data_IF_571478776362
#
_entry.id   IF_571478776362
#
_cell.length_a   1.000
_cell.length_b   1.000
_cell.length_c   1.000
_cell.angle_alpha   90.00
_cell.angle_beta   90.00
_cell.angle_gamma   90.00
#
_symmetry.space_group_name_H-M   'P 1'
#
loop_
_entity.id
_entity.type
_entity.pdbx_description
1 polymer ?
2 non-polymer ?
3 water ?
#
# COMPACT_ATOMS: atom_id res chain seq x y z
N UNK A 14 -3.67 16.50 -27.62
CA UNK A 14 -3.67 17.60 -26.64
C UNK A 14 -3.18 18.89 -27.33
N UNK A 15 -3.99 19.94 -27.32
CA UNK A 15 -3.72 21.09 -28.19
C UNK A 15 -2.58 21.96 -27.64
N UNK A 16 -1.95 22.68 -28.57
CA UNK A 16 -0.85 23.56 -28.17
C UNK A 16 -1.33 24.68 -27.26
N UNK A 17 -2.55 25.17 -27.47
CA UNK A 17 -3.06 26.22 -26.59
C UNK A 17 -3.24 25.69 -25.17
N UNK A 18 -3.67 24.44 -25.03
CA UNK A 18 -3.82 23.86 -23.71
C UNK A 18 -2.48 23.66 -23.02
N UNK A 19 -1.47 23.19 -23.76
CA UNK A 19 -0.13 23.03 -23.18
C UNK A 19 0.40 24.36 -22.70
N UNK A 20 0.23 25.42 -23.50
CA UNK A 20 0.71 26.73 -23.06
C UNK A 20 -0.03 27.22 -21.82
N UNK A 21 -1.31 26.87 -21.68
CA UNK A 21 -2.02 27.25 -20.47
C UNK A 21 -1.48 26.52 -19.25
N UNK A 22 -1.11 25.24 -19.40
CA UNK A 22 -0.47 24.52 -18.31
C UNK A 22 0.86 25.15 -17.94
N UNK A 23 1.68 25.46 -18.96
CA UNK A 23 2.97 26.10 -18.69
C UNK A 23 2.80 27.45 -18.00
N UNK A 24 1.71 28.17 -18.31
CA UNK A 24 1.49 29.45 -17.65
C UNK A 24 1.25 29.28 -16.15
N UNK A 25 0.76 28.12 -15.72
CA UNK A 25 0.52 27.90 -14.30
C UNK A 25 1.80 27.49 -13.58
N UNK A 26 2.47 26.45 -14.09
CA UNK A 26 3.55 25.82 -13.33
C UNK A 26 4.94 26.21 -13.81
N UNK A 27 5.06 26.82 -14.98
CA UNK A 27 6.36 27.11 -15.55
C UNK A 27 6.75 26.12 -16.63
N UNK A 28 7.40 26.61 -17.68
CA UNK A 28 7.79 25.74 -18.79
C UNK A 28 8.57 24.49 -18.38
N UNK A 29 9.56 24.54 -17.48
CA UNK A 29 10.29 23.30 -17.15
C UNK A 29 9.43 22.26 -16.46
N UNK A 30 8.24 22.61 -15.98
CA UNK A 30 7.44 21.69 -15.18
C UNK A 30 6.26 21.10 -15.95
N UNK A 31 6.27 21.22 -17.28
CA UNK A 31 5.32 20.56 -18.18
C UNK A 31 6.13 19.79 -19.21
N UNK A 32 5.76 18.54 -19.45
CA UNK A 32 6.42 17.78 -20.50
C UNK A 32 5.41 16.99 -21.34
N UNK A 33 5.54 17.09 -22.67
CA UNK A 33 4.81 16.23 -23.58
C UNK A 33 5.73 15.25 -24.31
N UNK A 34 6.97 15.10 -23.83
CA UNK A 34 7.91 14.18 -24.47
C UNK A 34 7.53 12.73 -24.22
N UNK A 35 7.62 11.91 -25.28
CA UNK A 35 7.17 10.52 -25.19
C UNK A 35 7.86 9.75 -24.07
N UNK A 36 9.18 9.89 -23.94
CA UNK A 36 9.88 9.12 -22.91
C UNK A 36 9.42 9.50 -21.51
N UNK A 37 9.19 10.79 -21.28
CA UNK A 37 8.75 11.26 -19.97
C UNK A 37 7.35 10.76 -19.67
N UNK A 38 6.47 10.79 -20.67
CA UNK A 38 5.11 10.29 -20.49
C UNK A 38 5.11 8.79 -20.23
N UNK A 39 5.96 8.03 -20.96
CA UNK A 39 6.00 6.58 -20.75
C UNK A 39 6.44 6.24 -19.32
N UNK A 40 7.39 6.99 -18.78
CA UNK A 40 7.85 6.74 -17.41
C UNK A 40 6.76 6.98 -16.38
N UNK A 41 5.72 7.73 -16.75
CA UNK A 41 4.61 8.03 -15.85
C UNK A 41 3.34 7.31 -16.26
N UNK A 42 3.42 6.32 -17.15
CA UNK A 42 2.26 5.59 -17.61
C UNK A 42 2.10 4.22 -17.01
N UNK A 43 2.93 3.87 -16.02
CA UNK A 43 2.88 2.55 -15.43
C UNK A 43 3.34 2.66 -14.00
N UNK A 44 3.06 1.62 -13.21
CA UNK A 44 3.59 1.57 -11.86
C UNK A 44 4.43 0.30 -11.74
N UNK A 45 4.44 -0.35 -10.57
CA UNK A 45 5.28 -1.53 -10.40
C UNK A 45 4.56 -2.83 -10.74
N UNK A 46 3.32 -2.78 -11.20
CA UNK A 46 2.58 -3.97 -11.58
C UNK A 46 2.73 -4.26 -13.07
N UNK A 47 2.22 -5.44 -13.46
CA UNK A 47 2.23 -5.90 -14.85
C UNK A 47 1.28 -5.12 -15.75
N UNK A 48 0.41 -4.26 -15.20
CA UNK A 48 -0.56 -3.56 -16.04
C UNK A 48 0.17 -2.76 -17.10
N UNK A 49 -0.28 -2.90 -18.35
CA UNK A 49 0.54 -2.41 -19.44
C UNK A 49 0.57 -0.89 -19.42
N UNK A 50 1.69 -0.34 -19.88
CA UNK A 50 1.90 1.08 -19.74
C UNK A 50 0.97 1.84 -20.68
N UNK A 51 0.29 2.84 -20.15
CA UNK A 51 -0.62 3.68 -20.92
C UNK A 51 -0.22 5.11 -20.63
N UNK A 52 0.56 5.73 -21.51
CA UNK A 52 1.17 7.01 -21.21
C UNK A 52 0.14 8.13 -21.21
N UNK A 53 0.23 9.03 -20.23
CA UNK A 53 -0.57 10.25 -20.28
C UNK A 53 -0.14 11.11 -21.45
N UNK A 54 -0.99 12.08 -21.81
CA UNK A 54 -0.64 13.01 -22.87
C UNK A 54 0.35 14.08 -22.44
N UNK A 55 0.46 14.34 -21.14
CA UNK A 55 1.44 15.27 -20.61
C UNK A 55 1.68 14.92 -19.15
N UNK A 56 2.84 15.34 -18.65
CA UNK A 56 3.15 15.28 -17.23
C UNK A 56 3.40 16.70 -16.72
N UNK A 57 2.83 17.02 -15.57
CA UNK A 57 2.91 18.36 -15.00
C UNK A 57 3.36 18.22 -13.55
N UNK A 58 4.29 19.09 -13.12
CA UNK A 58 4.80 19.12 -11.74
C UNK A 58 4.41 20.44 -11.07
N UNK A 59 3.28 20.51 -10.39
CA UNK A 59 2.95 21.74 -9.67
C UNK A 59 3.88 21.96 -8.50
N UNK A 60 4.16 23.23 -8.23
CA UNK A 60 5.13 23.62 -7.22
C UNK A 60 4.50 24.04 -5.90
N UNK A 61 3.18 24.25 -5.86
CA UNK A 61 2.48 24.60 -4.64
C UNK A 61 1.00 24.28 -4.85
N UNK A 62 0.23 24.40 -3.78
CA UNK A 62 -1.18 23.98 -3.83
C UNK A 62 -2.00 24.90 -4.72
N UNK A 63 -1.67 26.20 -4.77
CA UNK A 63 -2.38 27.08 -5.70
C UNK A 63 -2.21 26.59 -7.13
N UNK A 64 -1.02 26.11 -7.48
CA UNK A 64 -0.80 25.57 -8.81
C UNK A 64 -1.56 24.26 -9.03
N UNK A 65 -1.61 23.38 -8.02
CA UNK A 65 -2.42 22.16 -8.15
C UNK A 65 -3.86 22.53 -8.46
N UNK A 66 -4.40 23.50 -7.73
CA UNK A 66 -5.79 23.92 -7.93
C UNK A 66 -5.99 24.46 -9.35
N UNK A 67 -5.07 25.29 -9.83
CA UNK A 67 -5.23 25.87 -11.15
C UNK A 67 -5.04 24.85 -12.28
N UNK A 68 -4.13 23.88 -12.11
CA UNK A 68 -4.02 22.82 -13.11
C UNK A 68 -5.28 21.97 -13.13
N UNK A 69 -5.79 21.60 -11.94
CA UNK A 69 -7.02 20.80 -11.90
C UNK A 69 -8.17 21.54 -12.58
N UNK A 70 -8.32 22.83 -12.28
CA UNK A 70 -9.45 23.58 -12.85
C UNK A 70 -9.32 23.66 -14.36
N UNK A 71 -8.09 23.86 -14.86
CA UNK A 71 -7.87 23.90 -16.30
C UNK A 71 -8.24 22.59 -16.97
N UNK A 72 -7.77 21.46 -16.42
CA UNK A 72 -8.07 20.17 -17.00
C UNK A 72 -9.56 19.87 -16.93
N UNK A 73 -10.14 20.07 -15.74
CA UNK A 73 -11.53 19.73 -15.52
C UNK A 73 -12.43 20.45 -16.53
N UNK A 74 -12.26 21.77 -16.65
CA UNK A 74 -13.15 22.55 -17.50
C UNK A 74 -12.91 22.31 -18.98
N UNK A 75 -11.74 21.80 -19.36
CA UNK A 75 -11.51 21.44 -20.75
C UNK A 75 -11.79 19.98 -21.07
N UNK A 76 -12.31 19.20 -20.12
CA UNK A 76 -12.62 17.81 -20.36
C UNK A 76 -11.40 16.92 -20.51
N UNK A 77 -10.32 17.23 -19.81
CA UNK A 77 -9.06 16.49 -19.89
C UNK A 77 -8.90 15.68 -18.61
N UNK A 78 -8.71 14.36 -18.69
CA UNK A 78 -8.55 13.58 -17.46
C UNK A 78 -7.31 13.97 -16.67
N UNK A 79 -7.40 13.76 -15.37
CA UNK A 79 -6.35 14.06 -14.40
C UNK A 79 -5.93 12.76 -13.73
N UNK A 80 -4.63 12.48 -13.71
CA UNK A 80 -4.12 11.27 -13.04
C UNK A 80 -3.13 11.69 -11.97
N UNK A 81 -3.47 11.65 -10.68
CA UNK A 81 -2.49 11.99 -9.65
C UNK A 81 -1.38 10.96 -9.65
N UNK A 82 -0.14 11.42 -9.42
CA UNK A 82 1.02 10.54 -9.46
C UNK A 82 1.89 10.87 -8.28
N UNK A 83 2.18 9.86 -7.45
CA UNK A 83 3.07 10.06 -6.32
C UNK A 83 4.46 9.56 -6.66
N UNK A 84 4.83 8.43 -6.07
CA UNK A 84 6.09 7.79 -6.39
C UNK A 84 5.97 6.62 -7.38
N UNK A 85 4.77 6.35 -7.90
CA UNK A 85 4.59 5.31 -8.90
C UNK A 85 4.92 3.90 -8.44
N UNK A 86 4.78 3.62 -7.14
CA UNK A 86 5.06 2.29 -6.61
C UNK A 86 3.81 1.44 -6.42
N UNK A 87 2.63 1.94 -6.82
CA UNK A 87 1.42 1.14 -6.70
C UNK A 87 1.49 -0.12 -7.52
N UNK A 88 0.60 -1.07 -7.22
CA UNK A 88 0.66 -2.36 -7.91
C UNK A 88 -0.68 -2.75 -8.55
N UNK A 89 -1.60 -1.79 -8.72
CA UNK A 89 -2.85 -2.10 -9.41
C UNK A 89 -3.12 -1.18 -10.61
N UNK A 90 -2.12 -0.52 -11.15
CA UNK A 90 -2.34 0.25 -12.35
C UNK A 90 -3.01 1.58 -12.10
N UNK A 91 -2.95 2.06 -10.86
CA UNK A 91 -3.62 3.31 -10.53
C UNK A 91 -3.18 4.49 -11.37
N UNK A 92 -1.91 4.54 -11.79
CA UNK A 92 -1.43 5.68 -12.56
C UNK A 92 -1.52 5.47 -14.07
N UNK A 93 -1.99 4.31 -14.54
CA UNK A 93 -2.09 4.09 -15.98
C UNK A 93 -3.11 5.04 -16.59
N UNK A 94 -2.73 5.75 -17.65
CA UNK A 94 -3.63 6.78 -18.23
C UNK A 94 -4.51 6.14 -19.30
N UNK A 95 -5.52 5.41 -18.84
CA UNK A 95 -6.32 4.59 -19.76
C UNK A 95 -7.14 5.46 -20.70
N UNK A 96 -7.40 6.71 -20.35
CA UNK A 96 -8.09 7.66 -21.24
C UNK A 96 -7.21 8.85 -21.58
N UNK A 97 -5.90 8.67 -21.52
CA UNK A 97 -4.97 9.77 -21.73
C UNK A 97 -5.10 10.82 -20.64
N UNK A 98 -4.76 12.05 -20.97
CA UNK A 98 -4.92 13.15 -20.04
C UNK A 98 -3.61 13.63 -19.47
N UNK A 99 -3.72 14.35 -18.36
CA UNK A 99 -2.59 15.02 -17.70
C UNK A 99 -2.26 14.26 -16.43
N UNK A 100 -1.02 13.76 -16.35
CA UNK A 100 -0.48 13.16 -15.15
C UNK A 100 0.11 14.28 -14.29
N UNK A 101 -0.36 14.39 -13.04
CA UNK A 101 0.11 15.45 -12.15
C UNK A 101 1.07 14.80 -11.15
N UNK A 102 2.36 15.00 -11.37
CA UNK A 102 3.37 14.47 -10.45
C UNK A 102 3.51 15.46 -9.29
N UNK A 103 3.20 15.00 -8.09
CA UNK A 103 3.08 15.87 -6.93
C UNK A 103 4.35 15.96 -6.09
N UNK A 104 5.45 15.36 -6.52
CA UNK A 104 6.54 15.15 -5.56
C UNK A 104 7.46 16.35 -5.38
N UNK A 105 7.30 17.43 -6.15
CA UNK A 105 8.11 18.61 -5.86
C UNK A 105 7.63 19.38 -4.64
N UNK A 106 6.44 19.07 -4.15
CA UNK A 106 5.91 19.65 -2.92
C UNK A 106 6.37 18.67 -1.85
N UNK A 107 7.48 18.96 -1.17
CA UNK A 107 8.13 17.93 -0.37
C UNK A 107 8.46 18.42 1.04
N UNK A 108 7.66 19.34 1.58
CA UNK A 108 7.95 19.94 2.88
C UNK A 108 7.20 19.25 4.01
N UNK A 109 7.86 19.15 5.15
CA UNK A 109 7.26 18.74 6.42
C UNK A 109 6.95 19.99 7.21
N UNK A 110 5.73 20.11 7.73
CA UNK A 110 5.32 21.28 8.49
C UNK A 110 4.52 20.87 9.71
N UNK A 111 4.27 21.86 10.57
CA UNK A 111 3.38 21.71 11.71
C UNK A 111 3.73 20.47 12.53
N UNK A 112 5.03 20.23 12.72
CA UNK A 112 5.45 19.16 13.60
C UNK A 112 5.05 19.52 15.02
N UNK A 113 4.14 18.75 15.61
CA UNK A 113 3.63 18.99 16.95
C UNK A 113 3.99 17.77 17.78
N UNK A 114 5.21 17.73 18.31
CA UNK A 114 5.64 16.55 19.04
C UNK A 114 4.78 16.32 20.29
N UNK A 115 4.37 17.40 20.96
CA UNK A 115 3.59 17.26 22.18
C UNK A 115 2.18 16.71 21.91
N UNK A 116 1.68 16.83 20.67
CA UNK A 116 0.38 16.31 20.29
C UNK A 116 0.49 15.03 19.46
N UNK A 117 1.70 14.60 19.14
CA UNK A 117 1.92 13.39 18.33
C UNK A 117 1.35 13.57 16.92
N UNK A 118 1.67 14.68 16.26
CA UNK A 118 1.14 14.90 14.91
C UNK A 118 2.13 15.69 14.05
N UNK A 119 1.96 15.57 12.73
CA UNK A 119 2.80 16.26 11.75
C UNK A 119 2.02 16.38 10.46
N UNK A 120 2.35 17.38 9.64
CA UNK A 120 1.77 17.55 8.31
C UNK A 120 2.85 17.35 7.25
N UNK A 121 2.54 16.57 6.21
CA UNK A 121 3.50 16.28 5.15
C UNK A 121 2.88 16.53 3.78
N UNK A 122 3.71 16.98 2.86
CA UNK A 122 3.35 17.17 1.46
C UNK A 122 3.68 15.93 0.65
N UNK A 123 3.20 15.81 -0.60
CA UNK A 123 3.28 14.51 -1.30
C UNK A 123 4.70 14.02 -1.60
N UNK A 124 5.67 14.92 -1.72
CA UNK A 124 7.04 14.46 -1.94
C UNK A 124 7.76 13.88 -0.74
N UNK A 125 7.14 13.93 0.45
CA UNK A 125 7.74 13.35 1.65
C UNK A 125 7.47 11.86 1.68
N UNK A 126 8.54 11.06 1.80
CA UNK A 126 8.42 9.62 1.99
C UNK A 126 8.51 9.28 3.47
N UNK A 127 8.15 8.04 3.81
CA UNK A 127 8.28 7.59 5.19
C UNK A 127 9.72 7.72 5.67
N UNK A 128 10.69 7.37 4.83
CA UNK A 128 12.09 7.49 5.23
C UNK A 128 12.47 8.93 5.53
N UNK A 129 12.03 9.87 4.67
CA UNK A 129 12.32 11.27 4.93
C UNK A 129 11.71 11.74 6.24
N UNK A 130 10.46 11.34 6.52
CA UNK A 130 9.81 11.77 7.75
C UNK A 130 10.53 11.20 8.97
N UNK A 131 10.85 9.90 8.95
CA UNK A 131 11.48 9.32 10.13
C UNK A 131 12.90 9.84 10.33
N UNK A 132 13.60 10.18 9.23
CA UNK A 132 14.88 10.87 9.36
C UNK A 132 14.68 12.23 10.03
N UNK A 133 13.65 12.96 9.64
CA UNK A 133 13.38 14.26 10.24
C UNK A 133 13.10 14.13 11.72
N UNK A 134 12.57 12.99 12.14
CA UNK A 134 12.15 12.77 13.51
C UNK A 134 13.20 12.12 14.39
N UNK A 135 14.43 11.91 13.91
CA UNK A 135 15.30 11.18 14.82
C UNK A 135 15.65 12.10 15.98
N UNK A 136 15.88 11.50 17.15
CA UNK A 136 16.09 12.22 18.40
C UNK A 136 14.87 13.02 18.85
N UNK A 137 13.71 12.84 18.21
CA UNK A 137 12.46 13.35 18.75
C UNK A 137 11.79 12.36 19.70
N UNK A 138 12.19 11.10 19.65
CA UNK A 138 11.51 10.06 20.36
C UNK A 138 10.22 9.58 19.72
N UNK A 139 9.86 10.14 18.57
CA UNK A 139 8.65 9.75 17.85
C UNK A 139 9.02 9.12 16.51
N UNK A 140 8.07 8.37 15.94
CA UNK A 140 8.26 7.78 14.62
C UNK A 140 6.91 7.59 13.98
N UNK A 141 6.91 7.44 12.65
CA UNK A 141 5.71 7.11 11.91
C UNK A 141 5.77 5.64 11.51
N UNK A 142 4.80 4.82 11.92
CA UNK A 142 4.96 3.36 11.80
C UNK A 142 4.49 2.70 10.50
N UNK A 143 3.60 3.30 9.71
CA UNK A 143 3.04 2.53 8.60
C UNK A 143 4.09 2.37 7.51
N UNK A 144 4.48 1.11 7.24
CA UNK A 144 5.70 0.82 6.46
C UNK A 144 5.46 -0.15 5.30
N UNK A 145 4.89 0.31 4.18
CA UNK A 145 4.98 -0.45 2.94
C UNK A 145 6.44 -0.66 2.57
N UNK A 146 6.70 -1.74 1.84
CA UNK A 146 8.08 -2.04 1.49
C UNK A 146 8.74 -0.98 0.65
N UNK A 147 7.97 -0.30 -0.20
CA UNK A 147 8.49 0.71 -1.10
C UNK A 147 8.64 2.04 -0.39
N UNK A 148 9.60 2.84 -0.88
CA UNK A 148 9.87 4.20 -0.41
C UNK A 148 8.82 5.14 -1.01
N UNK A 149 7.58 5.00 -0.54
CA UNK A 149 6.46 5.63 -1.21
C UNK A 149 6.12 7.00 -0.62
N UNK A 150 5.50 7.84 -1.46
CA UNK A 150 4.86 9.07 -0.99
C UNK A 150 3.85 8.79 0.13
N UNK A 151 3.96 9.55 1.22
CA UNK A 151 3.00 9.37 2.31
C UNK A 151 1.60 9.79 1.89
N UNK A 152 1.48 10.80 1.03
CA UNK A 152 0.16 11.15 0.52
C UNK A 152 -0.36 10.08 -0.44
N UNK A 153 0.52 9.43 -1.19
CA UNK A 153 0.10 8.31 -2.02
C UNK A 153 -0.36 7.14 -1.17
N UNK A 154 0.31 6.93 -0.02
CA UNK A 154 -0.11 5.91 0.93
C UNK A 154 -1.49 6.23 1.51
N UNK A 155 -1.77 7.49 1.78
CA UNK A 155 -3.13 7.87 2.19
C UNK A 155 -4.12 7.59 1.06
N UNK A 156 -3.72 7.90 -0.18
CA UNK A 156 -4.64 7.71 -1.30
C UNK A 156 -4.97 6.23 -1.52
N UNK A 157 -4.00 5.32 -1.28
CA UNK A 157 -4.28 3.91 -1.50
C UNK A 157 -4.83 3.19 -0.27
N UNK A 158 -4.83 3.82 0.89
CA UNK A 158 -5.22 3.15 2.13
C UNK A 158 -4.19 2.12 2.55
N UNK A 159 -2.91 2.44 2.44
CA UNK A 159 -1.83 1.47 2.64
C UNK A 159 -1.76 0.95 4.07
N UNK A 160 -1.08 -0.19 4.20
CA UNK A 160 -0.70 -0.66 5.54
C UNK A 160 0.75 -1.09 5.44
N UNK A 161 1.18 -1.93 6.37
CA UNK A 161 2.58 -2.33 6.41
C UNK A 161 2.78 -3.37 7.49
N UNK A 162 4.05 -3.76 7.70
CA UNK A 162 4.33 -4.78 8.71
C UNK A 162 3.98 -4.30 10.12
N UNK A 163 4.08 -2.99 10.39
CA UNK A 163 3.78 -2.51 11.73
C UNK A 163 2.30 -2.34 12.02
N UNK A 164 1.43 -2.50 11.01
CA UNK A 164 0.03 -2.13 11.18
C UNK A 164 -0.68 -3.01 12.20
N UNK A 165 -0.24 -4.26 12.36
CA UNK A 165 -0.88 -5.17 13.30
C UNK A 165 -0.91 -4.57 14.71
N UNK A 166 0.10 -3.79 15.08
CA UNK A 166 0.11 -3.10 16.37
C UNK A 166 -0.25 -1.63 16.28
N UNK A 167 0.24 -0.92 15.25
CA UNK A 167 0.19 0.54 15.24
C UNK A 167 -0.82 1.10 14.26
N UNK A 168 -1.53 0.26 13.52
CA UNK A 168 -2.61 0.70 12.67
C UNK A 168 -2.22 0.91 11.21
N UNK A 169 -3.23 0.98 10.35
CA UNK A 169 -3.05 1.25 8.93
C UNK A 169 -3.03 2.76 8.67
N UNK A 170 -2.98 3.16 7.40
CA UNK A 170 -3.11 4.59 7.11
C UNK A 170 -4.47 5.12 7.59
N UNK A 171 -5.52 4.31 7.46
CA UNK A 171 -6.84 4.76 7.91
C UNK A 171 -6.84 5.08 9.40
N UNK A 172 -6.05 4.32 10.19
CA UNK A 172 -5.97 4.59 11.62
C UNK A 172 -5.10 5.78 11.94
N UNK A 173 -4.18 6.15 11.06
CA UNK A 173 -3.17 7.13 11.39
C UNK A 173 -3.25 8.43 10.59
N UNK A 174 -4.24 8.57 9.71
CA UNK A 174 -4.48 9.83 9.01
C UNK A 174 -5.55 10.59 9.78
N UNK A 175 -5.19 11.79 10.24
CA UNK A 175 -5.99 12.65 11.12
C UNK A 175 -6.72 13.70 10.31
N UNK A 176 -6.14 14.12 9.19
CA UNK A 176 -6.69 15.19 8.37
C UNK A 176 -6.05 15.10 7.00
N UNK A 177 -6.74 15.62 5.98
CA UNK A 177 -6.23 15.63 4.61
C UNK A 177 -6.53 16.98 3.99
N UNK A 178 -5.57 17.51 3.23
CA UNK A 178 -5.83 18.64 2.36
C UNK A 178 -6.01 18.09 0.96
N UNK A 179 -7.15 18.39 0.33
CA UNK A 179 -7.52 17.78 -0.94
C UNK A 179 -7.92 18.87 -1.92
N UNK A 180 -7.31 18.86 -3.10
CA UNK A 180 -7.81 19.66 -4.22
C UNK A 180 -8.86 18.82 -4.93
N UNK A 181 -10.12 19.28 -4.87
CA UNK A 181 -11.19 18.56 -5.54
C UNK A 181 -11.04 18.68 -7.06
N UNK A 182 -11.75 17.85 -7.82
CA UNK A 182 -11.50 17.80 -9.28
C UNK A 182 -11.64 19.14 -9.98
N UNK A 183 -12.57 20.00 -9.58
CA UNK A 183 -12.73 21.31 -10.19
C UNK A 183 -11.81 22.40 -9.60
N UNK A 184 -10.91 22.03 -8.69
CA UNK A 184 -9.93 22.95 -8.14
C UNK A 184 -10.22 23.50 -6.75
N UNK A 185 -11.41 23.28 -6.19
CA UNK A 185 -11.68 23.78 -4.86
C UNK A 185 -10.79 23.08 -3.83
N UNK A 186 -10.43 23.78 -2.78
CA UNK A 186 -9.55 23.25 -1.74
C UNK A 186 -10.36 22.84 -0.52
N UNK A 187 -10.25 21.57 -0.13
CA UNK A 187 -10.96 21.00 1.00
C UNK A 187 -9.97 20.55 2.05
N UNK A 188 -10.20 20.95 3.30
CA UNK A 188 -9.49 20.35 4.44
C UNK A 188 -10.50 19.43 5.10
N UNK A 189 -10.27 18.11 5.03
CA UNK A 189 -11.36 17.18 5.30
C UNK A 189 -11.88 17.33 6.71
N UNK A 190 -11.00 17.56 7.69
CA UNK A 190 -11.40 17.75 9.08
C UNK A 190 -11.32 19.21 9.51
N UNK A 191 -11.11 20.12 8.57
CA UNK A 191 -11.00 21.54 8.89
C UNK A 191 -9.55 22.01 8.85
N UNK A 192 -9.31 23.23 8.35
CA UNK A 192 -7.94 23.69 8.16
C UNK A 192 -7.19 23.79 9.47
N UNK A 193 -6.04 23.11 9.53
CA UNK A 193 -5.18 23.19 10.68
C UNK A 193 -5.57 22.30 11.85
N UNK A 194 -6.66 21.55 11.73
CA UNK A 194 -7.16 20.81 12.88
C UNK A 194 -6.46 19.47 13.06
N UNK A 195 -6.33 19.08 14.32
CA UNK A 195 -5.73 17.79 14.66
C UNK A 195 -6.20 17.44 16.06
N UNK A 196 -6.65 16.20 16.23
CA UNK A 196 -7.29 15.79 17.47
C UNK A 196 -7.42 14.27 17.45
N UNK A 197 -7.75 13.71 18.62
CA UNK A 197 -7.81 12.25 18.74
C UNK A 197 -9.13 11.65 18.25
N UNK A 198 -10.23 12.39 18.37
CA UNK A 198 -11.53 11.84 17.97
C UNK A 198 -12.49 12.99 17.73
N UNK A 199 -13.49 12.75 16.89
CA UNK A 199 -14.51 13.75 16.61
C UNK A 199 -15.78 13.07 16.15
N UNK A 200 -16.92 13.62 16.57
CA UNK A 200 -18.23 13.29 16.03
C UNK A 200 -18.83 14.44 15.23
N UNK A 201 -18.00 15.37 14.76
CA UNK A 201 -18.52 16.60 14.17
C UNK A 201 -18.85 16.39 12.70
N UNK A 202 -20.13 16.20 12.39
CA UNK A 202 -20.54 16.03 11.02
C UNK A 202 -20.18 14.65 10.52
N UNK A 203 -20.08 14.54 9.20
CA UNK A 203 -19.65 13.29 8.57
C UNK A 203 -18.14 13.25 8.47
N UNK A 204 -17.57 12.08 8.69
CA UNK A 204 -16.10 11.96 8.66
C UNK A 204 -15.66 11.97 7.21
N UNK A 205 -15.22 13.13 6.73
CA UNK A 205 -14.77 13.20 5.35
C UNK A 205 -13.37 12.63 5.16
N UNK A 206 -12.55 12.63 6.22
CA UNK A 206 -11.18 12.16 6.08
C UNK A 206 -11.17 10.70 5.61
N UNK A 207 -12.00 9.87 6.24
CA UNK A 207 -12.04 8.46 5.89
C UNK A 207 -12.53 8.19 4.49
N UNK A 208 -13.32 9.11 3.92
CA UNK A 208 -13.77 8.91 2.55
C UNK A 208 -12.63 9.06 1.56
N UNK A 209 -11.69 9.98 1.83
CA UNK A 209 -10.61 10.20 0.90
C UNK A 209 -9.42 9.26 1.11
N UNK A 210 -9.26 8.69 2.30
CA UNK A 210 -8.29 7.62 2.46
C UNK A 210 -8.75 6.42 1.66
N UNK A 211 -7.89 5.90 0.80
CA UNK A 211 -8.29 4.78 -0.02
C UNK A 211 -9.09 5.15 -1.25
N UNK A 212 -9.12 6.41 -1.64
CA UNK A 212 -9.86 6.81 -2.83
C UNK A 212 -9.03 6.73 -4.12
N UNK A 213 -7.72 6.52 -4.02
CA UNK A 213 -6.85 6.18 -5.17
C UNK A 213 -6.83 7.25 -6.24
N UNK A 214 -7.05 8.51 -5.87
CA UNK A 214 -6.99 9.56 -6.88
C UNK A 214 -8.24 9.73 -7.70
N UNK A 215 -9.33 9.06 -7.33
CA UNK A 215 -10.58 9.17 -8.08
C UNK A 215 -11.55 10.20 -7.50
N UNK A 216 -11.25 10.77 -6.33
CA UNK A 216 -12.12 11.78 -5.72
C UNK A 216 -11.46 13.14 -5.56
N UNK A 217 -10.17 13.25 -5.83
CA UNK A 217 -9.46 14.50 -5.65
C UNK A 217 -7.99 14.20 -5.42
N UNK A 218 -7.22 15.28 -5.30
CA UNK A 218 -5.76 15.23 -5.21
C UNK A 218 -5.34 15.57 -3.79
N UNK A 219 -4.71 14.64 -3.09
CA UNK A 219 -4.23 14.90 -1.74
C UNK A 219 -2.95 15.73 -1.83
N UNK A 220 -2.98 16.93 -1.27
CA UNK A 220 -1.81 17.80 -1.29
C UNK A 220 -1.15 17.96 0.06
N UNK A 221 -1.80 17.52 1.14
CA UNK A 221 -1.07 17.30 2.38
C UNK A 221 -1.84 16.29 3.22
N UNK A 222 -1.11 15.63 4.11
CA UNK A 222 -1.67 14.66 5.03
C UNK A 222 -1.23 15.01 6.44
N UNK A 223 -2.17 15.04 7.38
CA UNK A 223 -1.84 15.15 8.80
C UNK A 223 -1.80 13.75 9.41
N UNK A 224 -0.65 13.39 9.98
CA UNK A 224 -0.37 12.03 10.40
C UNK A 224 -0.21 11.95 11.91
N UNK A 225 -0.70 10.84 12.47
CA UNK A 225 -0.46 10.48 13.86
C UNK A 225 0.95 9.91 13.99
N UNK A 226 1.72 10.45 14.92
CA UNK A 226 3.02 9.91 15.30
C UNK A 226 2.89 9.06 16.56
N UNK A 227 3.87 8.18 16.76
CA UNK A 227 3.90 7.26 17.88
C UNK A 227 5.21 7.34 18.64
N UNK A 228 5.18 7.11 19.95
CA UNK A 228 6.43 7.03 20.72
C UNK A 228 7.27 5.85 20.29
N UNK A 229 8.59 6.08 20.21
CA UNK A 229 9.49 4.98 19.91
C UNK A 229 9.43 3.95 21.02
N UNK A 230 9.54 2.66 20.70
CA UNK A 230 9.45 1.63 21.74
C UNK A 230 10.67 1.69 22.65
N UNK A 231 10.44 1.33 23.93
CA UNK A 231 11.53 1.34 24.90
C UNK A 231 12.63 0.35 24.52
N UNK A 232 12.24 -0.84 24.08
CA UNK A 232 13.18 -1.85 23.64
C UNK A 232 12.53 -2.67 22.53
N UNK A 233 13.36 -3.26 21.68
CA UNK A 233 12.92 -4.00 20.50
C UNK A 233 13.67 -5.31 20.43
N UNK A 234 12.95 -6.39 20.07
CA UNK A 234 13.55 -7.68 19.78
C UNK A 234 12.93 -8.21 18.51
N UNK A 235 13.76 -8.64 17.56
CA UNK A 235 13.27 -9.26 16.34
C UNK A 235 13.80 -10.69 16.23
N UNK A 236 13.04 -11.54 15.55
CA UNK A 236 13.47 -12.93 15.39
C UNK A 236 12.80 -13.54 14.17
N UNK A 237 13.35 -14.66 13.71
CA UNK A 237 12.68 -15.48 12.72
C UNK A 237 12.42 -16.86 13.31
N UNK A 238 11.40 -17.53 12.80
CA UNK A 238 10.99 -18.84 13.28
C UNK A 238 10.56 -19.69 12.09
N UNK A 239 11.20 -20.84 11.92
CA UNK A 239 10.97 -21.72 10.78
C UNK A 239 10.00 -22.82 11.17
N UNK A 240 9.12 -23.19 10.24
CA UNK A 240 8.07 -24.15 10.52
C UNK A 240 8.13 -25.31 9.55
N UNK A 241 7.57 -26.47 9.92
CA UNK A 241 7.56 -27.62 9.01
C UNK A 241 6.56 -27.48 7.88
N UNK A 242 5.56 -26.61 8.00
CA UNK A 242 4.50 -26.53 7.01
C UNK A 242 3.86 -25.16 7.09
N UNK A 243 3.17 -24.81 6.00
CA UNK A 243 2.37 -23.59 5.97
C UNK A 243 1.29 -23.65 7.04
N UNK A 244 0.63 -24.81 7.15
CA UNK A 244 -0.39 -25.00 8.19
C UNK A 244 0.14 -24.66 9.57
N UNK A 245 1.35 -25.13 9.91
CA UNK A 245 1.89 -24.90 11.24
C UNK A 245 2.19 -23.42 11.48
N UNK A 246 2.69 -22.73 10.45
CA UNK A 246 3.04 -21.31 10.61
C UNK A 246 1.79 -20.46 10.77
N UNK A 247 0.75 -20.76 10.00
CA UNK A 247 -0.46 -19.93 10.02
C UNK A 247 -1.30 -20.26 11.25
N UNK A 248 -1.33 -21.53 11.68
CA UNK A 248 -1.98 -21.87 12.93
C UNK A 248 -1.35 -21.14 14.09
N UNK A 249 -0.01 -21.06 14.11
CA UNK A 249 0.69 -20.30 15.14
C UNK A 249 0.25 -18.84 15.12
N UNK A 250 0.18 -18.25 13.93
CA UNK A 250 -0.25 -16.85 13.81
C UNK A 250 -1.63 -16.65 14.42
N UNK A 251 -2.59 -17.47 14.02
CA UNK A 251 -3.94 -17.32 14.53
C UNK A 251 -3.96 -17.46 16.04
N UNK A 252 -3.18 -18.40 16.58
CA UNK A 252 -3.20 -18.61 18.02
C UNK A 252 -2.49 -17.49 18.77
N UNK A 253 -1.45 -16.89 18.16
CA UNK A 253 -0.83 -15.71 18.78
C UNK A 253 -1.83 -14.57 18.87
N UNK A 254 -2.60 -14.36 17.80
CA UNK A 254 -3.58 -13.28 17.82
C UNK A 254 -4.71 -13.57 18.80
N UNK A 255 -5.15 -14.83 18.86
CA UNK A 255 -6.24 -15.16 19.77
C UNK A 255 -5.81 -15.10 21.23
N UNK A 256 -4.52 -15.28 21.51
CA UNK A 256 -3.96 -15.12 22.85
C UNK A 256 -3.69 -13.66 23.19
N UNK A 257 -3.92 -12.74 22.24
CA UNK A 257 -3.83 -11.30 22.46
C UNK A 257 -2.40 -10.85 22.79
N UNK A 258 -1.39 -11.54 22.26
CA UNK A 258 -0.01 -11.07 22.39
C UNK A 258 0.14 -9.83 21.52
N UNK A 259 0.55 -8.68 22.07
CA UNK A 259 0.62 -7.43 21.29
C UNK A 259 1.89 -7.35 20.45
N UNK A 260 2.09 -8.37 19.61
CA UNK A 260 3.24 -8.42 18.71
C UNK A 260 3.31 -7.16 17.83
N UNK A 261 4.53 -6.65 17.62
CA UNK A 261 4.68 -5.44 16.84
C UNK A 261 4.65 -5.74 15.35
N UNK A 262 5.21 -6.88 14.94
CA UNK A 262 5.30 -7.29 13.55
C UNK A 262 5.16 -8.81 13.52
N UNK A 263 4.36 -9.33 12.59
CA UNK A 263 4.29 -10.78 12.39
C UNK A 263 4.03 -11.01 10.91
N UNK A 264 5.08 -11.38 10.19
CA UNK A 264 5.07 -11.51 8.74
C UNK A 264 5.33 -12.94 8.34
N UNK A 265 4.58 -13.42 7.37
CA UNK A 265 4.73 -14.79 6.88
C UNK A 265 5.41 -14.80 5.53
N UNK A 266 6.35 -15.74 5.35
CA UNK A 266 6.97 -16.04 4.05
C UNK A 266 6.86 -17.53 3.83
N UNK A 267 6.36 -17.95 2.65
CA UNK A 267 6.45 -19.38 2.40
C UNK A 267 7.86 -19.74 1.99
N UNK A 268 8.11 -21.03 1.76
CA UNK A 268 9.47 -21.47 1.46
C UNK A 268 9.97 -20.86 0.15
N UNK A 269 9.09 -20.68 -0.84
CA UNK A 269 9.51 -20.06 -2.09
C UNK A 269 9.97 -18.63 -1.84
N UNK A 270 9.17 -17.87 -1.08
CA UNK A 270 9.53 -16.50 -0.77
C UNK A 270 10.80 -16.43 0.07
N UNK A 271 10.97 -17.36 1.01
CA UNK A 271 12.14 -17.31 1.89
C UNK A 271 13.40 -17.54 1.08
N UNK A 272 13.35 -18.53 0.17
CA UNK A 272 14.48 -18.78 -0.73
C UNK A 272 14.76 -17.57 -1.61
N UNK A 273 13.71 -16.96 -2.18
CA UNK A 273 13.92 -15.78 -3.00
C UNK A 273 14.58 -14.64 -2.21
N UNK A 274 14.10 -14.38 -0.99
CA UNK A 274 14.73 -13.33 -0.19
C UNK A 274 16.16 -13.69 0.19
N UNK A 275 16.43 -14.97 0.45
CA UNK A 275 17.81 -15.38 0.70
C UNK A 275 18.70 -14.99 -0.46
N UNK A 276 18.25 -15.25 -1.68
CA UNK A 276 19.08 -15.02 -2.86
C UNK A 276 19.21 -13.55 -3.19
N UNK A 277 18.23 -12.75 -2.80
CA UNK A 277 18.19 -11.34 -3.17
C UNK A 277 18.83 -10.44 -2.14
N UNK A 278 18.91 -10.86 -0.88
CA UNK A 278 19.35 -10.00 0.21
C UNK A 278 20.51 -10.57 1.00
N UNK A 279 20.97 -11.78 0.67
CA UNK A 279 22.02 -12.46 1.43
C UNK A 279 21.63 -12.63 2.90
N UNK A 280 20.34 -12.77 3.18
CA UNK A 280 19.96 -13.54 4.35
C UNK A 280 20.32 -15.01 4.10
N UNK A 281 20.43 -15.77 5.18
CA UNK A 281 20.69 -17.21 5.07
C UNK A 281 19.75 -17.98 5.99
N UNK A 282 18.46 -17.60 5.95
CA UNK A 282 17.49 -18.30 6.77
C UNK A 282 17.24 -19.70 6.20
N UNK A 283 16.94 -20.67 7.07
CA UNK A 283 16.51 -21.98 6.58
C UNK A 283 15.33 -21.83 5.64
N UNK A 284 15.37 -22.56 4.53
CA UNK A 284 14.34 -22.46 3.49
C UNK A 284 13.14 -23.27 3.99
N UNK A 285 12.11 -22.57 4.43
CA UNK A 285 10.97 -23.14 5.12
C UNK A 285 9.92 -22.06 5.25
N UNK A 286 8.65 -22.42 5.42
CA UNK A 286 7.65 -21.41 5.80
C UNK A 286 8.07 -20.79 7.12
N UNK A 287 8.11 -19.45 7.16
CA UNK A 287 8.81 -18.73 8.20
C UNK A 287 7.96 -17.57 8.68
N UNK A 288 8.02 -17.27 9.96
CA UNK A 288 7.52 -16.03 10.52
C UNK A 288 8.70 -15.12 10.85
N UNK A 289 8.63 -13.87 10.38
CA UNK A 289 9.46 -12.79 10.91
C UNK A 289 8.66 -12.10 12.00
N UNK A 290 9.25 -11.96 13.20
CA UNK A 290 8.53 -11.41 14.34
C UNK A 290 9.29 -10.24 14.93
N UNK A 291 8.56 -9.29 15.51
CA UNK A 291 9.18 -8.24 16.28
C UNK A 291 8.30 -7.89 17.47
N UNK A 292 8.94 -7.61 18.60
CA UNK A 292 8.28 -7.33 19.86
C UNK A 292 8.78 -6.01 20.41
N UNK A 293 7.87 -5.22 20.97
CA UNK A 293 8.17 -3.91 21.55
C UNK A 293 7.74 -3.89 23.01
N UNK A 294 8.57 -3.30 23.86
CA UNK A 294 8.20 -3.09 25.24
C UNK A 294 9.42 -2.84 26.10
N UNK A 295 9.21 -2.86 27.41
CA UNK A 295 10.31 -2.88 28.35
C UNK A 295 10.87 -4.30 28.45
N UNK A 296 12.00 -4.46 29.15
CA UNK A 296 12.53 -5.81 29.34
C UNK A 296 11.53 -6.71 30.06
N UNK A 297 10.76 -6.15 30.99
CA UNK A 297 9.75 -6.94 31.68
C UNK A 297 8.69 -7.45 30.72
N UNK A 298 8.10 -6.55 29.92
CA UNK A 298 7.00 -6.98 29.05
C UNK A 298 7.52 -7.80 27.87
N UNK A 299 8.73 -7.50 27.38
CA UNK A 299 9.31 -8.31 26.30
C UNK A 299 9.47 -9.77 26.73
N UNK A 300 10.04 -10.00 27.91
CA UNK A 300 10.21 -11.37 28.39
C UNK A 300 8.88 -12.09 28.45
N UNK A 301 7.82 -11.39 28.84
CA UNK A 301 6.50 -11.99 28.92
C UNK A 301 5.98 -12.37 27.53
N UNK A 302 5.99 -11.41 26.61
CA UNK A 302 5.51 -11.66 25.26
C UNK A 302 6.28 -12.81 24.62
N UNK A 303 7.60 -12.82 24.82
CA UNK A 303 8.43 -13.88 24.24
C UNK A 303 8.08 -15.25 24.82
N UNK A 304 7.89 -15.34 26.15
CA UNK A 304 7.38 -16.58 26.75
C UNK A 304 6.20 -17.13 25.98
N UNK A 305 5.13 -16.33 25.92
CA UNK A 305 3.86 -16.83 25.46
C UNK A 305 3.88 -17.10 23.97
N UNK A 306 4.67 -16.34 23.22
CA UNK A 306 4.75 -16.54 21.78
C UNK A 306 5.60 -17.77 21.45
N UNK A 307 6.72 -17.96 22.15
CA UNK A 307 7.51 -19.18 21.94
C UNK A 307 6.72 -20.42 22.33
N UNK A 308 5.91 -20.33 23.38
CA UNK A 308 5.09 -21.47 23.77
C UNK A 308 4.15 -21.88 22.64
N UNK A 309 3.53 -20.90 21.97
CA UNK A 309 2.59 -21.21 20.90
C UNK A 309 3.33 -21.71 19.66
N UNK A 310 4.44 -21.07 19.29
CA UNK A 310 5.13 -21.55 18.10
C UNK A 310 5.70 -22.95 18.32
N UNK A 311 6.19 -23.23 19.53
CA UNK A 311 6.71 -24.56 19.85
C UNK A 311 5.63 -25.63 19.69
N UNK A 312 4.40 -25.33 20.13
CA UNK A 312 3.32 -26.31 19.99
C UNK A 312 3.03 -26.65 18.53
N UNK A 313 3.39 -25.77 17.60
CA UNK A 313 3.15 -25.99 16.19
C UNK A 313 4.42 -26.33 15.43
N UNK A 314 5.46 -26.78 16.13
CA UNK A 314 6.67 -27.22 15.46
C UNK A 314 7.63 -26.11 15.07
N UNK A 315 7.42 -24.89 15.55
CA UNK A 315 8.33 -23.82 15.20
C UNK A 315 9.70 -24.04 15.82
N UNK A 316 10.72 -23.55 15.13
CA UNK A 316 12.08 -23.59 15.62
C UNK A 316 12.27 -22.65 16.81
N UNK A 317 13.34 -22.89 17.55
CA UNK A 317 13.78 -21.89 18.51
C UNK A 317 14.05 -20.60 17.75
N UNK A 318 13.68 -19.47 18.35
CA UNK A 318 13.77 -18.20 17.67
C UNK A 318 15.23 -17.92 17.27
N UNK A 319 15.43 -17.54 16.02
CA UNK A 319 16.72 -17.05 15.56
C UNK A 319 16.74 -15.53 15.72
N UNK A 320 17.50 -15.04 16.69
CA UNK A 320 17.38 -13.67 17.13
C UNK A 320 18.15 -12.73 16.20
N UNK A 321 17.61 -11.52 16.04
CA UNK A 321 18.33 -10.44 15.39
C UNK A 321 18.33 -9.27 16.38
N UNK A 324 21.45 -3.55 16.03
CA UNK A 324 20.59 -2.78 15.15
C UNK A 324 20.73 -3.26 13.71
N UNK A 325 21.95 -3.62 13.33
CA UNK A 325 22.24 -3.82 11.92
C UNK A 325 21.57 -5.08 11.38
N UNK A 326 21.52 -6.15 12.17
CA UNK A 326 20.94 -7.38 11.65
C UNK A 326 19.41 -7.30 11.63
N UNK A 327 18.81 -6.65 12.62
CA UNK A 327 17.39 -6.35 12.54
C UNK A 327 17.08 -5.51 11.30
N UNK A 328 17.92 -4.52 11.01
CA UNK A 328 17.70 -3.70 9.83
C UNK A 328 17.80 -4.55 8.56
N UNK A 329 18.75 -5.49 8.51
CA UNK A 329 18.86 -6.40 7.37
C UNK A 329 17.59 -7.22 7.19
N UNK A 330 17.10 -7.77 8.29
CA UNK A 330 15.93 -8.64 8.27
C UNK A 330 14.75 -7.92 7.62
N UNK A 331 14.42 -6.74 8.13
CA UNK A 331 13.24 -6.04 7.61
C UNK A 331 13.49 -5.43 6.25
N UNK A 332 14.73 -5.05 5.94
CA UNK A 332 15.03 -4.63 4.57
C UNK A 332 14.75 -5.76 3.59
N UNK A 333 15.12 -6.99 3.95
CA UNK A 333 14.84 -8.13 3.08
C UNK A 333 13.34 -8.30 2.89
N UNK A 334 12.57 -8.22 3.98
CA UNK A 334 11.12 -8.31 3.88
C UNK A 334 10.56 -7.20 3.00
N UNK A 335 11.03 -5.97 3.21
CA UNK A 335 10.51 -4.85 2.45
C UNK A 335 10.82 -4.99 0.96
N UNK A 336 11.84 -5.75 0.59
CA UNK A 336 12.19 -5.95 -0.81
C UNK A 336 11.70 -7.27 -1.36
N UNK A 337 10.79 -7.96 -0.66
CA UNK A 337 10.29 -9.26 -1.10
C UNK A 337 9.72 -9.21 -2.52
N UNK A 338 9.02 -8.11 -2.86
CA UNK A 338 8.49 -7.98 -4.20
C UNK A 338 9.59 -8.12 -5.26
N UNK A 339 10.72 -7.46 -5.05
CA UNK A 339 11.81 -7.52 -6.00
C UNK A 339 12.54 -8.86 -5.93
N UNK A 340 12.57 -9.47 -4.74
CA UNK A 340 13.13 -10.81 -4.62
C UNK A 340 12.34 -11.79 -5.45
N UNK A 341 11.00 -11.69 -5.42
CA UNK A 341 10.16 -12.52 -6.25
C UNK A 341 10.42 -12.27 -7.74
N UNK A 342 10.57 -11.00 -8.13
CA UNK A 342 10.84 -10.69 -9.53
C UNK A 342 12.16 -11.27 -10.01
N UNK A 343 13.17 -11.33 -9.12
CA UNK A 343 14.48 -11.84 -9.50
C UNK A 343 14.48 -13.33 -9.77
N UNK A 344 13.43 -14.05 -9.40
CA UNK A 344 13.33 -15.46 -9.73
C UNK A 344 13.24 -15.67 -11.24
N UNK A 345 12.60 -14.73 -11.94
CA UNK A 345 12.37 -14.80 -13.38
C UNK A 345 12.82 -13.46 -13.96
N UNK A 346 14.12 -13.32 -14.25
CA UNK A 346 14.62 -11.99 -14.67
C UNK A 346 13.90 -11.49 -15.91
N UNK A 347 13.72 -10.17 -15.96
CA UNK A 347 12.92 -9.56 -16.99
C UNK A 347 11.43 -9.67 -16.81
N UNK A 348 10.96 -10.10 -15.65
CA UNK A 348 9.55 -10.29 -15.42
C UNK A 348 8.95 -9.09 -14.69
N UNK A 349 7.65 -8.88 -14.94
CA UNK A 349 6.80 -8.07 -14.11
C UNK A 349 5.90 -9.00 -13.30
N UNK A 350 5.16 -8.44 -12.34
CA UNK A 350 4.36 -9.30 -11.50
C UNK A 350 2.97 -8.72 -11.30
N UNK A 351 2.02 -9.63 -11.04
CA UNK A 351 0.73 -9.28 -10.47
C UNK A 351 0.66 -9.88 -9.07
N UNK A 352 -0.15 -9.29 -8.20
CA UNK A 352 -0.24 -9.78 -6.84
C UNK A 352 -1.68 -9.80 -6.38
N UNK A 353 -2.05 -10.84 -5.64
CA UNK A 353 -3.29 -10.84 -4.87
C UNK A 353 -3.02 -10.19 -3.53
N UNK A 354 -4.08 -9.87 -2.79
CA UNK A 354 -3.89 -9.13 -1.56
C UNK A 354 -5.10 -9.36 -0.64
N UNK A 355 -5.66 -10.57 -0.61
CA UNK A 355 -6.93 -10.76 0.11
C UNK A 355 -6.73 -10.61 1.62
N UNK A 356 -7.83 -10.32 2.30
CA UNK A 356 -7.85 -10.26 3.76
C UNK A 356 -9.11 -10.96 4.23
N UNK A 357 -8.97 -11.94 5.11
CA UNK A 357 -10.10 -12.77 5.53
C UNK A 357 -10.22 -12.71 7.06
N UNK A 358 -11.38 -13.09 7.60
CA UNK A 358 -11.48 -13.31 9.05
C UNK A 358 -10.38 -14.26 9.50
N UNK A 359 -9.72 -13.94 10.61
CA UNK A 359 -8.45 -14.60 10.91
C UNK A 359 -8.62 -16.10 11.10
N UNK A 360 -9.79 -16.53 11.60
CA UNK A 360 -9.96 -17.97 11.79
C UNK A 360 -10.00 -18.73 10.47
N UNK A 361 -10.29 -18.05 9.35
CA UNK A 361 -10.29 -18.68 8.04
C UNK A 361 -8.95 -18.54 7.32
N UNK A 362 -7.99 -17.85 7.92
CA UNK A 362 -6.69 -17.68 7.26
C UNK A 362 -5.97 -19.00 7.01
N UNK A 363 -5.96 -19.96 7.94
CA UNK A 363 -5.29 -21.24 7.64
C UNK A 363 -5.85 -21.91 6.41
N UNK A 364 -7.19 -21.98 6.30
CA UNK A 364 -7.80 -22.63 5.15
C UNK A 364 -7.31 -22.01 3.85
N UNK A 365 -7.38 -20.68 3.75
CA UNK A 365 -7.13 -20.06 2.46
C UNK A 365 -5.63 -20.02 2.10
N UNK A 366 -4.72 -19.80 3.07
CA UNK A 366 -3.31 -19.93 2.71
C UNK A 366 -2.93 -21.34 2.35
N UNK A 367 -3.41 -22.34 3.10
CA UNK A 367 -3.03 -23.71 2.74
C UNK A 367 -3.59 -24.06 1.37
N UNK A 368 -4.82 -23.65 1.09
CA UNK A 368 -5.41 -23.85 -0.23
C UNK A 368 -4.63 -23.11 -1.32
N UNK A 369 -4.16 -21.90 -1.02
CA UNK A 369 -3.42 -21.15 -2.03
C UNK A 369 -2.10 -21.83 -2.37
N UNK A 370 -1.41 -22.32 -1.34
CA UNK A 370 -0.17 -23.06 -1.55
C UNK A 370 -0.42 -24.30 -2.39
N UNK A 371 -1.49 -25.04 -2.09
CA UNK A 371 -1.82 -26.22 -2.89
C UNK A 371 -2.16 -25.85 -4.32
N UNK A 372 -2.88 -24.74 -4.51
CA UNK A 372 -3.25 -24.35 -5.86
C UNK A 372 -2.04 -23.86 -6.65
N UNK A 373 -1.11 -23.18 -5.99
CA UNK A 373 0.12 -22.75 -6.68
C UNK A 373 0.90 -23.97 -7.17
N UNK A 374 0.98 -25.02 -6.35
CA UNK A 374 1.73 -26.19 -6.80
C UNK A 374 0.99 -26.93 -7.90
N UNK A 375 -0.33 -26.96 -7.85
CA UNK A 375 -1.02 -27.69 -8.88
C UNK A 375 -0.97 -27.01 -10.23
N UNK A 376 -0.39 -25.82 -10.34
CA UNK A 376 -0.31 -25.10 -11.59
C UNK A 376 1.15 -24.94 -12.04
N UNK A 377 1.35 -24.60 -13.31
CA UNK A 377 2.70 -24.27 -13.78
C UNK A 377 3.11 -22.87 -13.41
N UNK A 378 2.33 -22.17 -12.58
CA UNK A 378 2.65 -20.79 -12.24
C UNK A 378 3.72 -20.73 -11.16
N UNK A 379 4.63 -19.77 -11.33
CA UNK A 379 5.56 -19.40 -10.28
C UNK A 379 4.85 -18.45 -9.34
N UNK A 380 4.85 -18.77 -8.05
CA UNK A 380 4.20 -17.89 -7.10
C UNK A 380 4.91 -17.90 -5.76
N UNK A 381 5.06 -16.72 -5.17
CA UNK A 381 5.67 -16.59 -3.86
C UNK A 381 4.65 -15.98 -2.92
N UNK A 382 4.61 -16.45 -1.67
CA UNK A 382 3.62 -15.99 -0.71
C UNK A 382 4.30 -15.21 0.41
N UNK A 383 3.81 -14.00 0.67
CA UNK A 383 4.34 -13.18 1.76
C UNK A 383 3.15 -12.40 2.32
N UNK A 384 3.13 -12.14 3.61
CA UNK A 384 1.93 -11.45 4.06
C UNK A 384 1.91 -10.91 5.46
N UNK A 385 1.11 -9.84 5.62
CA UNK A 385 0.74 -9.26 6.90
C UNK A 385 -0.32 -10.14 7.56
N UNK A 386 0.09 -11.36 7.92
CA UNK A 386 -0.87 -12.34 8.41
C UNK A 386 -1.43 -11.97 9.79
N UNK A 387 -0.78 -11.07 10.52
CA UNK A 387 -1.38 -10.56 11.74
C UNK A 387 -2.70 -9.83 11.51
N UNK A 388 -2.92 -9.34 10.29
CA UNK A 388 -4.18 -8.71 9.90
C UNK A 388 -5.10 -9.68 9.16
N UNK A 389 -4.73 -10.95 9.06
CA UNK A 389 -5.47 -11.87 8.22
C UNK A 389 -5.29 -11.64 6.74
N UNK A 390 -4.15 -11.07 6.36
CA UNK A 390 -3.87 -10.56 5.02
C UNK A 390 -2.62 -11.25 4.47
N UNK A 391 -2.62 -11.53 3.17
CA UNK A 391 -1.40 -12.01 2.53
C UNK A 391 -1.42 -11.71 1.04
N UNK A 392 -0.25 -11.75 0.44
CA UNK A 392 -0.06 -11.52 -0.98
C UNK A 392 0.50 -12.77 -1.63
N UNK A 393 -0.05 -13.13 -2.79
CA UNK A 393 0.55 -14.10 -3.70
C UNK A 393 1.14 -13.31 -4.85
N UNK A 394 2.47 -13.30 -4.96
CA UNK A 394 3.17 -12.54 -5.98
C UNK A 394 3.45 -13.48 -7.15
N UNK A 395 2.92 -13.13 -8.32
CA UNK A 395 2.85 -14.04 -9.46
C UNK A 395 3.67 -13.46 -10.60
N UNK A 396 4.82 -14.08 -10.86
CA UNK A 396 5.75 -13.59 -11.86
C UNK A 396 5.21 -13.88 -13.26
N UNK A 397 5.34 -12.89 -14.15
CA UNK A 397 4.76 -12.98 -15.48
C UNK A 397 5.81 -12.61 -16.51
N UNK A 398 5.93 -13.42 -17.56
CA UNK A 398 6.67 -13.01 -18.74
C UNK A 398 5.85 -11.95 -19.47
N UNK A 399 6.36 -10.74 -19.67
CA UNK A 399 5.56 -9.69 -20.33
C UNK A 399 5.09 -10.04 -21.74
N UNK A 400 5.66 -11.07 -22.38
CA UNK A 400 5.27 -11.44 -23.74
C UNK A 400 4.45 -12.71 -23.83
N UNK A 401 4.30 -13.47 -22.73
CA UNK A 401 3.57 -14.73 -22.74
C UNK A 401 2.11 -14.45 -22.37
N UNK A 402 1.29 -14.24 -23.41
CA UNK A 402 -0.12 -13.92 -23.18
C UNK A 402 -0.87 -15.09 -22.56
N UNK A 403 -0.51 -16.33 -22.90
CA UNK A 403 -1.16 -17.49 -22.33
C UNK A 403 -0.96 -17.54 -20.81
N UNK A 404 0.29 -17.42 -20.36
CA UNK A 404 0.57 -17.48 -18.93
C UNK A 404 0.00 -16.28 -18.20
N UNK A 405 -0.03 -15.12 -18.84
CA UNK A 405 -0.56 -13.94 -18.18
C UNK A 405 -2.05 -14.06 -17.91
N UNK A 406 -2.81 -14.72 -18.79
CA UNK A 406 -4.22 -14.93 -18.47
C UNK A 406 -4.43 -16.12 -17.54
N UNK A 407 -3.46 -17.04 -17.43
CA UNK A 407 -3.49 -17.99 -16.33
C UNK A 407 -3.28 -17.29 -15.00
N UNK A 408 -2.37 -16.31 -14.96
CA UNK A 408 -2.11 -15.60 -13.70
C UNK A 408 -3.31 -14.76 -13.31
N UNK A 409 -3.92 -14.07 -14.27
CA UNK A 409 -5.07 -13.25 -13.89
C UNK A 409 -6.24 -14.13 -13.48
N UNK A 410 -6.40 -15.30 -14.12
CA UNK A 410 -7.46 -16.21 -13.71
C UNK A 410 -7.21 -16.77 -12.32
N UNK A 411 -5.96 -17.11 -12.01
CA UNK A 411 -5.61 -17.55 -10.66
C UNK A 411 -5.95 -16.49 -9.63
N UNK A 412 -5.55 -15.24 -9.90
CA UNK A 412 -5.80 -14.15 -8.95
C UNK A 412 -7.29 -13.91 -8.74
N UNK A 413 -8.05 -13.94 -9.83
CA UNK A 413 -9.50 -13.81 -9.78
C UNK A 413 -10.12 -14.89 -8.92
N UNK A 414 -9.69 -16.15 -9.10
CA UNK A 414 -10.25 -17.24 -8.32
C UNK A 414 -9.91 -17.11 -6.84
N UNK A 415 -8.66 -16.70 -6.53
CA UNK A 415 -8.29 -16.52 -5.13
C UNK A 415 -9.12 -15.40 -4.51
N UNK A 416 -9.31 -14.30 -5.24
CA UNK A 416 -10.15 -13.23 -4.73
C UNK A 416 -11.56 -13.70 -4.43
N UNK A 417 -12.16 -14.49 -5.33
CA UNK A 417 -13.51 -14.97 -5.06
C UNK A 417 -13.54 -15.96 -3.90
N UNK A 418 -12.48 -16.74 -3.70
CA UNK A 418 -12.43 -17.61 -2.53
C UNK A 418 -12.44 -16.78 -1.25
N UNK A 419 -11.67 -15.70 -1.21
CA UNK A 419 -11.70 -14.84 -0.02
C UNK A 419 -13.07 -14.22 0.20
N UNK A 420 -13.73 -13.79 -0.87
CA UNK A 420 -15.08 -13.25 -0.73
C UNK A 420 -16.04 -14.31 -0.20
N UNK A 421 -15.88 -15.56 -0.63
CA UNK A 421 -16.74 -16.62 -0.13
C UNK A 421 -16.55 -16.85 1.37
N UNK A 422 -15.40 -16.49 1.93
CA UNK A 422 -15.10 -16.66 3.34
C UNK A 422 -15.46 -15.45 4.18
N UNK A 423 -16.16 -14.48 3.59
CA UNK A 423 -16.53 -13.27 4.31
C UNK A 423 -15.49 -12.18 4.34
N UNK A 424 -14.45 -12.28 3.53
CA UNK A 424 -13.36 -11.33 3.54
C UNK A 424 -13.46 -10.30 2.43
N UNK A 425 -12.31 -9.69 2.12
CA UNK A 425 -12.22 -8.63 1.15
C UNK A 425 -11.18 -9.00 0.10
N UNK A 426 -11.37 -8.50 -1.11
CA UNK A 426 -10.43 -8.79 -2.18
C UNK A 426 -9.13 -8.01 -2.07
N UNK A 427 -9.07 -6.96 -1.24
CA UNK A 427 -7.80 -6.27 -1.08
C UNK A 427 -7.68 -5.69 0.31
N UNK A 428 -6.63 -6.10 1.02
CA UNK A 428 -6.40 -5.56 2.35
C UNK A 428 -5.71 -4.21 2.36
N UNK A 429 -4.90 -3.90 1.34
CA UNK A 429 -4.13 -2.66 1.38
C UNK A 429 -3.76 -2.09 -0.01
N UNK A 430 -3.60 -2.94 -1.03
CA UNK A 430 -3.06 -2.46 -2.31
C UNK A 430 -4.07 -1.61 -3.07
N UNK A 431 -5.35 -1.90 -2.93
CA UNK A 431 -6.40 -1.20 -3.64
C UNK A 431 -6.93 -1.99 -4.82
N UNK A 432 -7.77 -1.30 -5.58
CA UNK A 432 -8.54 -1.88 -6.69
C UNK A 432 -7.92 -1.53 -8.03
N UNK A 433 -7.61 -0.25 -8.25
CA UNK A 433 -7.05 0.20 -9.52
C UNK A 433 -7.82 -0.32 -10.72
N UNK A 434 -7.06 -0.91 -11.65
CA UNK A 434 -7.59 -1.56 -12.84
C UNK A 434 -7.94 -3.02 -12.62
N UNK A 435 -7.28 -3.69 -11.69
CA UNK A 435 -7.31 -5.14 -11.65
C UNK A 435 -8.44 -5.79 -10.88
N UNK A 436 -9.00 -5.13 -9.87
CA UNK A 436 -9.96 -5.78 -9.00
C UNK A 436 -11.35 -5.18 -9.09
N UNK A 437 -11.69 -4.51 -10.21
CA UNK A 437 -12.97 -3.81 -10.29
C UNK A 437 -14.14 -4.78 -10.27
N UNK A 438 -14.00 -5.93 -10.95
CA UNK A 438 -15.09 -6.90 -10.92
C UNK A 438 -15.24 -7.53 -9.54
N UNK A 439 -14.13 -7.81 -8.87
CA UNK A 439 -14.21 -8.33 -7.51
C UNK A 439 -14.89 -7.36 -6.57
N UNK A 440 -14.63 -6.04 -6.74
CA UNK A 440 -15.28 -5.07 -5.87
C UNK A 440 -16.79 -5.10 -6.04
N UNK A 441 -17.26 -5.22 -7.29
CA UNK A 441 -18.69 -5.31 -7.53
C UNK A 441 -19.30 -6.51 -6.81
N UNK A 442 -18.62 -7.66 -6.84
CA UNK A 442 -19.14 -8.81 -6.10
C UNK A 442 -19.08 -8.57 -4.59
N UNK A 443 -18.03 -7.89 -4.14
CA UNK A 443 -17.80 -7.71 -2.70
C UNK A 443 -18.89 -6.88 -2.03
N UNK A 444 -19.29 -5.76 -2.63
CA UNK A 444 -20.24 -4.88 -1.97
C UNK A 444 -21.62 -4.89 -2.60
N UNK A 445 -21.81 -5.55 -3.74
CA UNK A 445 -23.12 -5.74 -4.29
C UNK A 445 -23.67 -4.51 -4.97
N UNK A 446 -24.88 -4.63 -5.54
CA UNK A 446 -25.41 -3.52 -6.34
C UNK A 446 -25.64 -2.24 -5.55
N UNK A 447 -26.11 -2.33 -4.30
CA UNK A 447 -26.39 -1.09 -3.59
C UNK A 447 -25.09 -0.46 -3.12
N UNK A 448 -24.09 -1.28 -2.78
CA UNK A 448 -22.78 -0.75 -2.45
C UNK A 448 -22.13 -0.06 -3.64
N UNK A 449 -22.19 -0.69 -4.82
CA UNK A 449 -21.60 -0.09 -6.01
C UNK A 449 -22.28 1.22 -6.35
N UNK A 450 -23.62 1.24 -6.34
CA UNK A 450 -24.31 2.49 -6.69
C UNK A 450 -23.99 3.59 -5.68
N UNK A 451 -23.94 3.27 -4.39
CA UNK A 451 -23.63 4.29 -3.39
C UNK A 451 -22.23 4.83 -3.59
N UNK A 452 -21.26 3.95 -3.83
CA UNK A 452 -19.90 4.41 -4.14
C UNK A 452 -19.88 5.30 -5.37
N UNK A 453 -20.63 4.94 -6.40
CA UNK A 453 -20.67 5.72 -7.63
C UNK A 453 -21.34 7.07 -7.42
N UNK A 454 -22.34 7.13 -6.56
CA UNK A 454 -22.99 8.41 -6.29
C UNK A 454 -22.03 9.36 -5.58
N UNK A 455 -21.19 8.84 -4.68
CA UNK A 455 -20.17 9.69 -4.05
C UNK A 455 -19.15 10.17 -5.07
N UNK A 456 -18.68 9.25 -5.92
CA UNK A 456 -17.79 9.65 -7.02
C UNK A 456 -18.42 10.73 -7.88
N UNK A 457 -19.70 10.59 -8.23
CA UNK A 457 -20.30 11.57 -9.11
C UNK A 457 -20.47 12.94 -8.48
N UNK A 458 -20.72 13.03 -7.17
CA UNK A 458 -20.92 14.39 -6.66
C UNK A 458 -19.59 15.13 -6.57
N UNK A 459 -18.50 14.42 -6.33
CA UNK A 459 -17.20 15.05 -6.23
C UNK A 459 -16.55 15.24 -7.60
N UNK A 460 -16.84 14.36 -8.57
CA UNK A 460 -16.24 14.40 -9.90
C UNK A 460 -17.35 14.23 -10.93
N UNK A 461 -18.21 15.23 -11.10
CA UNK A 461 -19.35 15.06 -12.02
C UNK A 461 -18.93 14.68 -13.42
N UNK A 462 -17.83 15.22 -13.94
CA UNK A 462 -17.45 14.93 -15.32
C UNK A 462 -16.67 13.62 -15.48
N UNK A 463 -16.38 12.93 -14.39
CA UNK A 463 -15.69 11.66 -14.49
C UNK A 463 -14.26 11.78 -14.98
N UNK A 464 -13.60 12.89 -14.70
CA UNK A 464 -12.25 13.17 -15.19
C UNK A 464 -11.16 12.86 -14.16
N UNK A 465 -11.53 12.53 -12.94
CA UNK A 465 -10.58 12.26 -11.87
C UNK A 465 -10.15 10.80 -11.92
N UNK A 466 -9.00 10.55 -12.54
CA UNK A 466 -8.46 9.21 -12.72
C UNK A 466 -9.49 8.22 -13.26
N UNK A 467 -9.99 8.43 -14.49
CA UNK A 467 -11.06 7.57 -15.00
C UNK A 467 -10.63 6.13 -15.21
N UNK A 468 -11.60 5.23 -15.10
CA UNK A 468 -11.36 3.82 -15.32
C UNK A 468 -10.84 3.05 -14.13
N UNK A 469 -10.69 3.68 -12.97
CA UNK A 469 -10.15 3.02 -11.80
C UNK A 469 -11.21 2.87 -10.73
N UNK A 470 -11.12 1.76 -9.98
CA UNK A 470 -11.93 1.43 -8.81
C UNK A 470 -13.35 1.04 -9.20
N UNK A 471 -14.09 1.97 -9.78
CA UNK A 471 -15.46 1.73 -10.19
C UNK A 471 -15.51 1.60 -11.70
X LIG B 1 1.27 5.74 -7.07
X LIG B 1 1.55 4.48 -7.80
X LIG B 1 1.96 6.98 -7.48
X LIG B 1 -0.28 5.99 -7.03
X LIG B 1 -1.17 4.98 -6.53
X LIG B 1 -2.60 5.43 -6.69
X LIG B 1 -2.87 6.53 -5.79
X LIG B 1 -2.99 5.92 -8.08
X LIG B 1 -4.35 5.62 -8.35
X LIG B 1 -2.75 7.43 -7.98
X LIG B 1 -3.55 8.21 -8.86
X LIG B 1 -3.15 7.70 -6.54
X LIG B 1 -2.43 8.81 -5.90
X LIG B 1 -1.09 8.90 -5.65
X LIG B 1 -0.74 10.00 -5.02
X LIG B 1 -1.95 10.67 -4.83
X LIG B 1 -2.27 11.88 -4.21
X LIG B 1 -1.37 12.69 -3.65
X LIG B 1 -3.57 12.26 -4.20
X LIG B 1 -4.47 11.45 -4.76
X LIG B 1 -4.28 10.28 -5.37
X LIG B 1 -2.99 9.93 -5.36
X LIG B 1 1.36 -1.24 -0.29
X LIG B 1 0.85 -1.50 0.94
X LIG B 1 -0.25 -1.05 1.30
X LIG B 1 1.58 -2.26 1.83
X LIG B 1 2.83 -2.81 1.61
X LIG B 1 3.37 -3.50 2.48
X LIG B 1 3.37 -2.52 0.30
X LIG B 1 4.57 -2.99 0.00
X LIG B 1 5.08 -2.72 -1.25
X LIG B 1 6.35 -3.19 -1.58
X LIG B 1 6.90 -2.94 -2.83
X LIG B 1 8.28 -3.47 -3.15
X LIG B 1 6.19 -2.17 -3.76
X LIG B 1 6.77 -1.88 -5.14
X LIG B 1 4.93 -1.69 -3.44
X LIG B 1 4.38 -1.95 -2.20
X LIG B 1 3.10 -1.46 -1.83
X LIG B 1 2.57 -1.73 -0.59
X LIG B 1 2.29 -0.70 -2.81
X LIG B 1 2.56 0.80 -2.85
X LIG B 1 3.85 1.11 -2.33
X LIG B 1 1.50 1.54 -2.03
X LIG B 1 0.23 1.26 -2.63
X LIG B 1 1.73 3.04 -1.96
X LIG B 1 0.76 3.59 -1.08
X LIG B 1 1.64 3.71 -3.31
X LIG B 1 2.09 5.08 -3.21
X LIG B 1 2.64 5.82 -4.47
X LIG B 1 2.76 7.33 -4.25
X LIG B 1 3.93 5.18 -4.95
X LIG B 1 1.49 5.51 -5.51
#
# INVERSE_FOLDING_TARGET
WSHPQFEKGSQGGLSQDFVEALKAVVGSPHVSTASAVREQHGHDESMHRCQPPDAVVWPQNVDQVSRVASLCYNQGVPIIPFGTGTGVEGGVCAVQGGVCINLTHMDQITELNTEDFSVVVEPGVTRKALNTHLRDSGLWFPVDPGADASLCGMAATGASGTNAVRYGTMRDNVINLEVVLPDGRLLHTAGRGRHYRKSAAGYNLTGLFVGSEGTLGIITSTTLRLHPAPEATVAATCAFPSVQAAVDSTVQILQAAVPVARIEFLDDVMMDACNRHSKLNCPVAPTLFLEFHGSQQTLAEQLQRTEAITQDNGGSHFSWAKEAEKRNELWAARHNAWYAALALSPGSKAYSTDVCVPISRLPEILVETKEEIKASKLTGAIVGHVGDGNFACILLVDPDDAEEQRRVKAFAENLGRRALALGGTCTGEHGIGLGKRQLLQEEVGPVGVETMRQLKNTLDPRGLMNPGKVL
FAD PA O1A O2A O5B C5B C4B O4B C3B O3B C2B O2B C1B N9A C8A N7A C5A C6A N6A N1A C2A N3A C4A N1 C2 O2 N3 C4 O4 C4X N5 C5X C6 C7 C7M C8 C8M C9 C9A N10 C10 C1' C2' O2' C3' O3' C4' O4' C5' O5' P O1P O2P O3P
#
